data_IF_154667699434
#
_entry.id   IF_154667699434
#
_cell.length_a   1.000
_cell.length_b   1.000
_cell.length_c   1.000
_cell.angle_alpha   90.00
_cell.angle_beta   90.00
_cell.angle_gamma   90.00
#
_symmetry.space_group_name_H-M   'P 1'
#
loop_
_entity.id
_entity.type
_entity.pdbx_description
1 polymer ?
#
# COMPACT_ATOMS: atom_id res chain seq x y z
N UNK A 1 9.30 -8.53 37.69
CA UNK A 1 7.46 -8.52 37.48
C UNK A 1 7.20 -8.27 36.35
N UNK A 2 6.71 -9.10 35.73
CA UNK A 2 5.76 -8.60 34.13
C UNK A 2 4.02 -8.30 35.24
N UNK A 3 3.68 -7.36 34.51
CA UNK A 3 2.35 -6.42 35.33
C UNK A 3 1.09 -7.18 34.10
N UNK A 4 1.15 -7.74 33.05
CA UNK A 4 -0.36 -7.74 32.67
C UNK A 4 0.02 -8.84 31.71
N UNK A 5 0.43 -9.67 30.86
CA UNK A 5 1.16 -11.02 29.71
C UNK A 5 2.07 -11.81 30.66
N UNK A 6 1.99 -13.40 30.15
CA UNK A 6 2.99 -14.30 30.21
C UNK A 6 3.70 -14.20 28.73
N UNK A 7 5.50 -13.48 29.32
CA UNK A 7 5.90 -13.42 28.18
C UNK A 7 6.76 -14.47 27.11
N UNK A 8 6.50 -15.43 28.21
CA UNK A 8 6.90 -16.95 27.89
C UNK A 8 5.85 -17.58 27.34
N UNK A 9 5.45 -18.75 26.62
CA UNK A 9 4.43 -19.16 26.20
C UNK A 9 4.80 -20.58 25.91
N UNK A 10 4.78 -22.30 26.34
CA UNK A 10 5.20 -23.23 26.34
C UNK A 10 4.54 -24.06 26.10
N UNK A 11 4.77 -24.43 25.11
CA UNK A 11 3.80 -25.33 24.02
C UNK A 11 4.36 -26.40 23.07
N UNK A 12 4.14 -27.61 22.33
CA UNK A 12 4.74 -28.69 21.54
C UNK A 12 5.20 -28.08 20.07
N UNK A 13 6.52 -28.58 19.62
CA UNK A 13 6.91 -28.42 18.65
C UNK A 13 5.79 -27.70 17.33
N UNK A 14 5.05 -28.72 16.90
CA UNK A 14 3.96 -28.46 15.29
C UNK A 14 3.27 -27.35 16.31
N UNK A 15 2.66 -27.19 17.60
CA UNK A 15 1.78 -26.21 17.44
C UNK A 15 2.70 -24.66 17.36
N UNK A 16 4.10 -24.51 17.91
CA UNK A 16 4.81 -23.36 18.07
C UNK A 16 4.98 -22.90 16.58
N UNK A 17 5.13 -23.87 15.32
CA UNK A 17 5.35 -23.92 14.03
C UNK A 17 4.05 -23.36 13.53
N UNK A 18 2.99 -23.94 13.54
CA UNK A 18 1.89 -23.28 13.45
C UNK A 18 1.40 -22.02 13.88
N UNK A 19 1.39 -21.97 15.06
CA UNK A 19 1.57 -20.19 15.94
C UNK A 19 1.89 -19.50 14.78
N UNK A 20 3.17 -19.43 14.57
CA UNK A 20 3.75 -18.59 13.60
C UNK A 20 3.12 -18.56 12.54
N UNK A 21 2.29 -19.13 11.30
CA UNK A 21 1.98 -19.30 10.20
C UNK A 21 0.69 -18.63 10.32
N UNK A 22 -0.11 -19.18 11.42
CA UNK A 22 -1.36 -18.57 12.07
C UNK A 22 -1.26 -17.13 12.23
N UNK A 23 -0.71 -16.37 12.89
CA UNK A 23 -0.27 -15.18 13.33
C UNK A 23 -0.40 -14.23 12.08
N UNK A 24 0.98 -14.73 11.65
CA UNK A 24 0.65 -13.58 10.09
C UNK A 24 -0.02 -14.14 8.90
N UNK A 25 -0.83 -14.69 8.93
CA UNK A 25 -2.20 -15.33 8.14
C UNK A 25 -3.54 -14.48 8.69
N UNK A 26 -3.50 -14.33 9.59
CA UNK A 26 -4.24 -13.21 10.65
C UNK A 26 -3.84 -11.49 10.52
N UNK A 27 -3.16 -11.13 10.64
CA UNK A 27 -2.81 -9.61 10.66
C UNK A 27 -2.75 -9.58 9.34
N UNK A 28 -2.52 -10.51 8.09
CA UNK A 28 -2.63 -10.07 6.62
C UNK A 28 -4.43 -10.01 6.62
N UNK A 29 -4.70 -11.21 6.67
CA UNK A 29 -6.37 -10.89 6.95
C UNK A 29 -6.92 -10.05 7.54
N UNK A 30 -6.66 -9.07 8.58
CA UNK A 30 -7.03 -8.02 8.35
C UNK A 30 -6.85 -6.76 7.83
N UNK A 31 -6.16 -6.59 7.32
CA UNK A 31 -5.21 -5.60 5.84
C UNK A 31 -6.14 -6.10 4.75
N UNK A 32 -6.72 -7.12 4.47
CA UNK A 32 -7.45 -7.38 3.45
C UNK A 32 -8.76 -6.93 3.23
N UNK A 33 -9.12 -7.88 4.68
CA UNK A 33 -10.80 -7.09 5.00
C UNK A 33 -10.81 -5.83 4.67
N UNK A 34 -9.89 -4.89 5.38
CA UNK A 34 -10.38 -3.44 5.68
C UNK A 34 -9.99 -3.22 4.60
N UNK A 35 -9.25 -3.45 3.59
CA UNK A 35 -9.14 -3.42 2.12
C UNK A 35 -10.46 -3.63 1.19
N UNK A 36 -10.87 -4.40 1.41
CA UNK A 36 -12.06 -4.92 0.86
C UNK A 36 -14.01 -4.10 0.77
N UNK A 37 -13.60 -4.08 2.36
CA UNK A 37 -14.49 -2.72 2.88
C UNK A 37 -13.76 -1.17 2.27
N UNK A 38 -12.78 -1.00 2.11
CA UNK A 38 -12.62 0.55 1.31
C UNK A 38 -12.81 0.61 -0.13
N UNK A 39 -12.81 -0.49 -1.01
CA UNK A 39 -13.65 -0.66 -2.21
C UNK A 39 -15.32 -0.43 -2.40
N UNK A 40 -16.01 -1.41 -0.81
CA UNK A 40 -17.30 -0.83 -0.97
C UNK A 40 -17.70 0.91 -0.22
N UNK A 41 -16.74 1.20 0.73
CA UNK A 41 -16.17 2.96 0.82
C UNK A 41 -16.72 3.84 -0.52
N UNK A 42 -15.71 3.21 -1.18
CA UNK A 42 -15.27 3.97 -2.50
C UNK A 42 -16.85 4.17 -3.44
N UNK A 43 -17.16 2.98 -3.14
CA UNK A 43 -18.74 2.75 -4.36
C UNK A 43 -19.96 3.39 -3.49
N UNK A 44 -20.22 3.37 -2.72
CA UNK A 44 -21.17 3.71 -1.49
C UNK A 44 -21.30 5.34 -0.90
N UNK A 45 -20.10 5.95 -1.31
CA UNK A 45 -19.54 6.79 -0.89
C UNK A 45 -19.35 7.45 0.57
N UNK A 46 -18.95 6.13 1.30
CA UNK A 46 -18.53 6.55 2.87
C UNK A 46 -17.51 6.27 2.81
N UNK A 47 -16.89 6.81 4.02
CA UNK A 47 -15.59 7.05 4.56
C UNK A 47 -14.89 6.03 5.72
N UNK A 48 -13.71 5.20 4.43
CA UNK A 48 -13.67 3.64 5.53
C UNK A 48 -12.81 4.21 6.76
N UNK A 49 -11.76 5.56 7.04
CA UNK A 49 -11.69 5.91 8.64
C UNK A 49 -12.75 5.89 9.57
N UNK A 50 -14.51 6.15 8.72
CA UNK A 50 -15.63 6.33 10.36
C UNK A 50 -15.40 4.93 10.47
N UNK A 51 -15.79 4.08 9.10
CA UNK A 51 -16.58 2.82 9.11
C UNK A 51 -15.03 1.86 9.94
N UNK A 52 -13.48 2.33 10.01
CA UNK A 52 -13.00 1.64 10.65
C UNK A 52 -12.80 1.83 12.14
N UNK A 53 -13.01 3.37 12.48
CA UNK A 53 -13.36 3.95 14.14
C UNK A 53 -14.64 3.16 14.47
N UNK A 54 -15.83 3.47 13.89
CA UNK A 54 -16.80 2.25 14.15
C UNK A 54 -16.57 0.95 14.69
N UNK A 55 -15.83 0.33 13.78
CA UNK A 55 -15.88 -1.16 13.90
C UNK A 55 -14.85 -1.28 14.96
N UNK A 56 -13.74 -0.27 14.90
CA UNK A 56 -12.40 -1.00 15.69
C UNK A 56 -12.93 -0.54 17.63
N UNK A 57 -14.08 0.11 17.81
CA UNK A 57 -14.49 0.66 19.06
C UNK A 57 -15.08 -0.56 19.93
N UNK A 58 -14.93 -1.28 18.86
CA UNK A 58 -15.38 -3.09 19.69
C UNK A 58 -14.21 -3.50 19.93
N UNK A 59 -13.61 -3.64 21.43
CA UNK A 59 -12.54 -4.24 22.21
C UNK A 59 -12.00 -5.35 21.34
N UNK A 60 -12.93 -6.59 21.05
CA UNK A 60 -12.56 -7.63 20.78
C UNK A 60 -11.91 -7.73 19.04
N UNK A 61 -11.70 -6.10 18.38
CA UNK A 61 -11.42 -5.89 16.94
C UNK A 61 -9.99 -5.83 17.20
N UNK A 62 -10.29 -4.13 18.01
CA UNK A 62 -9.19 -3.88 18.18
C UNK A 62 -8.73 -2.94 16.52
N UNK A 63 -8.05 -1.79 17.26
CA UNK A 63 -7.30 -0.99 16.33
C UNK A 63 -6.07 -1.33 15.34
N UNK A 64 -5.52 -2.40 16.03
CA UNK A 64 -3.89 -2.61 15.16
C UNK A 64 -4.40 -3.57 13.88
N UNK A 65 -3.53 -3.01 13.31
CA UNK A 65 -3.08 -3.79 11.36
C UNK A 65 -4.75 -3.74 11.27
N UNK A 66 -5.54 -2.50 11.18
CA UNK A 66 -6.30 -2.50 10.13
C UNK A 66 -6.64 -1.02 9.63
N UNK A 67 -5.32 -0.85 9.06
CA UNK A 67 -5.29 0.48 8.03
C UNK A 67 -5.84 -0.02 6.55
N UNK A 68 -6.33 0.95 5.89
CA UNK A 68 -6.54 0.95 4.76
C UNK A 68 -5.63 0.99 3.75
N UNK A 69 -5.65 0.44 2.45
CA UNK A 69 -3.88 1.47 1.46
C UNK A 69 -3.96 0.32 0.46
N UNK A 70 -2.52 0.74 -0.32
CA UNK A 70 -2.65 -0.04 -1.60
C UNK A 70 -1.63 -1.51 -1.30
N UNK A 71 -2.69 -2.19 -0.54
CA UNK A 71 -2.32 -3.60 0.06
C UNK A 71 -1.03 -3.70 1.09
N UNK A 72 -0.65 -5.13 1.38
CA UNK A 72 0.26 -5.36 2.22
C UNK A 72 1.71 -6.03 0.96
N UNK A 73 3.23 -6.39 1.48
CA UNK A 73 4.19 -6.54 0.85
C UNK A 73 4.93 -7.50 1.87
N UNK A 74 6.50 -7.55 1.16
CA UNK A 74 7.70 -7.70 2.43
C UNK A 74 7.46 -9.22 2.32
N UNK A 75 8.55 -9.60 2.73
CA UNK A 75 9.16 -11.19 2.99
C UNK A 75 7.78 -12.26 3.59
N UNK A 76 7.51 -11.55 4.61
CA UNK A 76 6.68 -12.60 5.53
C UNK A 76 5.47 -12.63 5.10
N UNK A 77 4.18 -11.52 5.12
CA UNK A 77 3.03 -12.34 5.06
C UNK A 77 2.65 -12.86 3.69
N UNK A 78 3.13 -12.29 2.47
CA UNK A 78 2.95 -13.39 1.04
C UNK A 78 3.90 -14.68 1.15
N UNK A 79 4.66 -14.63 1.28
CA UNK A 79 5.12 -15.95 1.74
C UNK A 79 4.59 -17.13 2.63
N UNK A 80 4.15 -16.65 3.94
CA UNK A 80 3.32 -17.40 4.88
C UNK A 80 2.55 -17.63 4.71
N UNK A 81 1.56 -17.18 3.92
CA UNK A 81 -0.20 -17.23 3.42
C UNK A 81 -0.16 -18.18 2.60
N UNK A 82 1.02 -18.30 1.26
CA UNK A 82 1.32 -18.93 -0.10
C UNK A 82 1.63 -20.94 0.95
N UNK A 83 2.45 -20.14 1.74
CA UNK A 83 2.98 -21.63 2.51
C UNK A 83 1.95 -22.37 3.17
N UNK A 84 0.83 -21.48 4.08
CA UNK A 84 -0.10 -22.67 4.84
C UNK A 84 -1.02 -22.47 3.60
N UNK A 85 -1.33 -22.41 2.63
CA UNK A 85 -2.43 -22.64 1.07
C UNK A 85 -1.92 -23.79 0.70
N UNK A 86 -0.51 -23.96 0.23
CA UNK A 86 0.05 -25.04 -0.02
C UNK A 86 0.50 -26.33 1.01
N UNK A 87 0.27 -26.13 2.44
CA UNK A 87 0.41 -27.19 2.91
C UNK A 87 -0.95 -27.52 3.28
N UNK A 88 -2.18 -27.08 3.36
CA UNK A 88 -3.43 -27.54 3.47
C UNK A 88 -3.83 -28.38 2.57
N UNK A 89 -3.23 -27.79 1.07
CA UNK A 89 -3.73 -28.83 0.11
C UNK A 89 -2.81 -29.80 -0.21
N UNK A 90 -1.63 -29.96 0.48
CA UNK A 90 -0.80 -31.25 0.28
C UNK A 90 -1.99 -31.98 1.45
N UNK A 91 -2.72 -31.71 2.13
CA UNK A 91 -3.42 -33.16 3.09
C UNK A 91 -4.54 -33.23 2.66
N UNK A 92 -4.96 -32.58 1.78
CA UNK A 92 -6.63 -32.65 1.22
C UNK A 92 -7.25 -31.51 1.38
N UNK A 93 -6.78 -30.79 1.86
CA UNK A 93 -8.29 -29.54 2.50
C UNK A 93 -7.92 -27.87 1.82
N UNK A 94 -8.76 -27.68 1.24
CA UNK A 94 -8.60 -26.23 0.26
C UNK A 94 -9.01 -24.91 1.29
N UNK A 95 -7.85 -24.05 1.94
CA UNK A 95 -8.10 -22.84 2.57
C UNK A 95 -9.37 -21.92 2.22
N UNK A 96 -10.30 -21.87 2.09
CA UNK A 96 -10.52 -20.67 1.22
C UNK A 96 -10.69 -19.47 1.98
N UNK A 97 -10.84 -19.30 3.21
CA UNK A 97 -9.99 -17.97 3.33
C UNK A 97 -9.15 -17.19 3.02
N UNK A 98 -7.52 -18.24 3.05
CA UNK A 98 -6.41 -17.88 2.97
C UNK A 98 -6.30 -17.44 1.56
N UNK A 99 -6.67 -18.09 0.63
CA UNK A 99 -7.38 -17.94 -0.32
C UNK A 99 -7.90 -16.86 -0.69
N UNK A 100 -8.84 -16.39 -0.42
CA UNK A 100 -9.16 -15.15 -0.44
C UNK A 100 -8.61 -13.75 -0.19
N UNK A 101 -7.82 -14.31 0.97
CA UNK A 101 -6.67 -12.99 1.66
C UNK A 101 -5.95 -12.63 0.45
N UNK A 102 -5.36 -13.12 -0.23
CA UNK A 102 -4.20 -13.40 -0.51
C UNK A 102 -4.80 -12.92 -1.83
N UNK A 103 -5.81 -12.84 -2.91
CA UNK A 103 -6.89 -12.18 -3.81
C UNK A 103 -6.51 -11.27 -4.19
N UNK A 104 -7.69 -10.91 -2.68
CA UNK A 104 -8.21 -9.57 -2.29
C UNK A 104 -6.31 -8.73 -2.52
N UNK A 105 -5.73 -8.82 -1.91
CA UNK A 105 -4.14 -8.43 -1.84
C UNK A 105 -3.53 -7.85 -3.22
N UNK A 106 -3.72 -8.99 -4.24
CA UNK A 106 -3.71 -8.92 -5.49
C UNK A 106 -4.05 -8.10 -6.07
N UNK A 107 -5.48 -7.75 -6.06
CA UNK A 107 -6.18 -7.35 -6.69
C UNK A 107 -5.79 -5.35 -5.90
N UNK A 108 -6.05 -5.69 -4.68
CA UNK A 108 -6.00 -4.22 -4.14
C UNK A 108 -4.56 -3.60 -4.44
N UNK A 109 -3.55 -4.19 -4.99
CA UNK A 109 -2.20 -3.83 -5.00
C UNK A 109 -2.04 -2.76 -6.55
N UNK A 110 -3.45 -3.43 -7.01
CA UNK A 110 -3.71 -2.49 -8.89
C UNK A 110 -4.80 -0.90 -8.20
N UNK A 111 -5.38 -0.90 -7.26
CA UNK A 111 -6.32 -0.13 -6.53
C UNK A 111 -5.97 1.60 -7.16
N UNK A 112 -4.77 2.09 -6.84
CA UNK A 112 -4.20 3.44 -7.36
C UNK A 112 -4.17 3.28 -8.88
N UNK A 113 -3.93 2.02 -9.53
CA UNK A 113 -3.85 2.35 -11.24
C UNK A 113 -5.01 2.35 -12.17
N UNK A 114 -6.20 1.79 -10.67
CA UNK A 114 -7.45 1.86 -11.40
C UNK A 114 -8.20 3.45 -11.41
N UNK A 115 -7.52 4.26 -10.26
CA UNK A 115 -8.15 5.46 -10.19
C UNK A 115 -7.10 6.33 -10.62
N UNK A 116 -5.86 6.03 -11.42
CA UNK A 116 -5.10 7.12 -12.39
C UNK A 116 -6.03 6.95 -13.54
N UNK A 117 -6.21 5.42 -13.97
CA UNK A 117 -6.98 5.24 -15.31
C UNK A 117 -8.58 5.73 -15.63
N UNK A 118 -9.10 5.58 -14.36
CA UNK A 118 -10.36 6.45 -14.23
C UNK A 118 -10.22 8.06 -13.94
N UNK A 119 -8.64 8.55 -13.78
CA UNK A 119 -8.56 9.94 -14.06
C UNK A 119 -8.07 10.32 -15.28
N UNK A 120 -7.02 9.90 -15.63
CA UNK A 120 -6.44 10.30 -17.00
C UNK A 120 -6.53 9.49 -18.56
N UNK A 121 -7.53 7.83 -18.02
CA UNK A 121 -7.92 7.46 -19.12
C UNK A 121 -6.43 6.07 -19.49
N UNK A 122 -7.10 5.16 -20.68
CA UNK A 122 -5.93 4.52 -20.27
C UNK A 122 -4.52 4.26 -20.91
N UNK A 123 -4.18 4.82 -21.68
CA UNK A 123 -3.17 5.93 -22.77
C UNK A 123 -2.34 6.89 -21.85
N UNK A 124 -1.66 6.55 -21.20
CA UNK A 124 -0.28 7.08 -20.73
C UNK A 124 0.58 7.81 -21.09
N UNK A 125 0.70 7.67 -22.40
CA UNK A 125 1.98 8.50 -23.32
C UNK A 125 1.95 9.91 -23.01
N UNK A 126 3.17 10.15 -22.71
CA UNK A 126 3.61 11.39 -22.88
C UNK A 126 3.37 11.95 -21.13
N UNK A 127 2.67 11.20 -20.55
CA UNK A 127 1.95 11.40 -18.49
C UNK A 127 3.44 10.90 -17.57
N UNK A 128 4.40 12.02 -17.05
CA UNK A 128 4.85 11.75 -16.09
C UNK A 128 4.56 11.58 -14.47
N UNK A 129 4.76 10.24 -14.09
CA UNK A 129 4.12 10.09 -12.31
C UNK A 129 5.02 10.47 -11.71
N UNK A 130 4.47 11.17 -10.49
CA UNK A 130 5.69 11.06 -9.28
C UNK A 130 5.43 9.94 -8.45
N UNK A 131 5.96 9.53 -7.81
CA UNK A 131 5.63 8.10 -6.73
C UNK A 131 6.69 8.61 -5.73
N UNK A 132 6.17 8.60 -4.36
CA UNK A 132 6.73 8.76 -3.45
C UNK A 132 6.61 7.57 -2.67
N UNK A 133 7.62 6.80 -1.94
CA UNK A 133 7.63 5.82 -1.15
C UNK A 133 7.68 4.01 -2.11
N UNK A 134 8.70 3.07 -2.14
CA UNK A 134 9.51 2.18 -2.87
C UNK A 134 9.22 0.94 -2.36
N UNK A 135 9.72 1.50 -0.47
CA UNK A 135 9.83 -0.22 0.25
C UNK A 135 8.24 -0.59 0.39
N UNK A 136 7.79 -1.51 0.54
CA UNK A 136 6.84 -1.58 1.09
C UNK A 136 6.17 -1.64 2.17
N UNK A 137 6.96 -1.08 3.45
CA UNK A 137 6.51 -0.26 4.86
C UNK A 137 7.73 0.89 4.69
N UNK A 138 7.15 1.61 5.62
CA UNK A 138 8.41 2.63 6.00
C UNK A 138 9.31 1.73 7.14
N UNK A 139 10.44 2.69 7.00
CA UNK A 139 11.92 2.00 7.98
C UNK A 139 12.54 0.33 7.64
N UNK A 140 12.43 0.47 6.29
CA UNK A 140 12.93 -0.17 5.23
C UNK A 140 13.58 -0.34 4.05
N UNK A 141 14.54 -0.71 3.76
CA UNK A 141 14.82 -0.89 1.91
C UNK A 141 14.16 -2.28 1.24
N UNK A 142 13.29 -2.41 2.43
CA UNK A 142 13.00 -3.91 1.28
C UNK A 142 11.88 -3.75 0.17
N UNK A 143 12.49 -3.71 -0.96
CA UNK A 143 11.13 -3.87 -1.89
C UNK A 143 10.74 -5.10 -2.42
N UNK A 144 10.91 -6.47 -1.50
CA UNK A 144 10.14 -7.59 -2.08
C UNK A 144 9.00 -7.65 -1.80
N UNK A 145 7.56 -7.66 -2.96
CA UNK A 145 6.49 -7.91 -2.87
C UNK A 145 5.95 -6.75 -2.94
N UNK A 146 6.78 -5.47 -2.41
CA UNK A 146 6.33 -4.13 -2.34
C UNK A 146 5.21 -3.97 -3.35
N UNK A 147 3.62 -2.94 -2.88
CA UNK A 147 3.00 -2.65 -4.04
C UNK A 147 3.66 -1.39 -5.17
N UNK A 148 4.60 -0.97 -4.43
CA UNK A 148 5.36 0.05 -5.35
C UNK A 148 5.60 -0.38 -6.58
N UNK A 149 6.17 -1.93 -6.58
CA UNK A 149 6.39 -2.34 -7.84
C UNK A 149 5.44 -3.31 -9.07
N UNK A 150 4.61 -3.23 -8.28
CA UNK A 150 3.31 -3.49 -9.05
C UNK A 150 2.53 -2.24 -9.48
N UNK A 151 2.49 -1.16 -8.82
CA UNK A 151 1.81 -0.20 -9.24
C UNK A 151 2.74 0.74 -10.69
N UNK A 152 4.17 0.62 -9.81
CA UNK A 152 4.86 1.29 -11.37
C UNK A 152 4.68 0.55 -12.94
N UNK A 153 5.20 -0.94 -12.61
CA UNK A 153 5.06 -1.67 -13.43
C UNK A 153 3.71 -1.51 -14.56
N UNK A 154 2.73 -1.36 -14.06
CA UNK A 154 1.33 -1.22 -14.04
C UNK A 154 1.24 0.36 -15.35
N UNK A 155 1.94 1.32 -14.54
CA UNK A 155 1.59 2.19 -15.07
C UNK A 155 3.00 2.40 -16.39
N UNK A 156 4.22 2.10 -16.21
CA UNK A 156 4.77 1.87 -17.43
C UNK A 156 4.09 0.82 -18.67
N UNK A 157 3.54 -0.25 -18.27
CA UNK A 157 2.88 -0.80 -19.34
C UNK A 157 1.83 0.06 -20.21
N UNK A 158 1.41 0.79 -19.22
CA UNK A 158 0.68 1.62 -20.17
C UNK A 158 1.42 2.89 -20.84
N UNK A 159 2.16 3.01 -20.70
CA UNK A 159 2.93 4.31 -21.49
C UNK A 159 3.40 5.14 -20.95
N UNK A 160 3.02 5.26 -19.15
CA UNK A 160 3.75 6.30 -18.77
C UNK A 160 5.21 6.35 -18.44
N UNK A 161 5.99 7.39 -17.87
CA UNK A 161 7.25 7.66 -17.65
C UNK A 161 6.88 7.93 -15.60
N UNK A 162 7.90 7.32 -15.14
CA UNK A 162 7.80 7.46 -13.46
C UNK A 162 9.06 8.38 -13.19
N UNK A 163 9.02 9.14 -12.09
CA UNK A 163 9.84 9.70 -11.36
C UNK A 163 9.61 9.57 -10.17
N UNK A 164 10.34 8.41 -9.26
CA UNK A 164 10.52 7.34 -7.96
C UNK A 164 11.44 8.10 -6.98
N UNK A 165 11.31 8.22 -5.66
CA UNK A 165 11.64 8.57 -4.40
C UNK A 165 11.51 7.51 -3.17
N UNK A 166 12.30 7.15 -2.59
CA UNK A 166 12.22 6.35 -1.31
C UNK A 166 13.27 7.29 -0.50
N UNK A 167 13.20 7.09 0.89
CA UNK A 167 14.12 7.39 1.69
C UNK A 167 15.22 6.92 1.75
N UNK A 168 14.85 5.47 2.50
CA UNK A 168 15.90 4.16 2.42
C UNK A 168 16.06 3.21 1.38
N UNK A 169 14.80 3.01 0.35
CA UNK A 169 15.11 1.91 -0.59
C UNK A 169 15.99 1.92 -1.64
N UNK A 170 16.47 3.01 -2.15
CA UNK A 170 16.94 3.64 -3.47
C UNK A 170 18.08 3.31 -4.11
N UNK A 171 18.97 2.09 -3.23
CA UNK A 171 19.83 0.79 -3.72
C UNK A 171 18.99 -0.10 -4.41
N UNK A 172 18.56 -0.70 -3.14
CA UNK A 172 17.55 -1.85 -3.95
C UNK A 172 16.40 -1.36 -5.08
N UNK A 173 16.35 -0.42 -5.21
CA UNK A 173 14.87 0.03 -6.49
C UNK A 173 16.11 0.21 -7.76
N UNK A 174 17.17 0.73 -7.49
CA UNK A 174 18.40 0.58 -8.96
C UNK A 174 18.08 -0.92 -9.13
N UNK A 175 18.28 -1.85 -8.21
CA UNK A 175 18.18 -3.22 -8.63
C UNK A 175 17.15 -3.68 -9.20
N UNK A 176 16.11 -3.38 -8.63
CA UNK A 176 14.82 -3.48 -9.05
C UNK A 176 14.86 -2.62 -10.81
N UNK A 177 14.76 -1.43 -10.70
CA UNK A 177 13.96 -0.41 -11.78
C UNK A 177 15.73 -0.17 -12.87
N UNK A 178 16.79 0.16 -12.63
CA UNK A 178 18.06 0.90 -12.74
C UNK A 178 18.12 0.32 -14.74
N UNK A 179 17.22 -0.80 -15.18
CA UNK A 179 17.46 -1.38 -16.76
C UNK A 179 16.35 -0.40 -17.00
N UNK A 180 15.28 -0.06 -16.59
CA UNK A 180 13.79 0.44 -16.90
C UNK A 180 14.33 2.24 -17.39
N UNK A 181 14.52 2.16 -18.90
CA UNK A 181 14.65 3.94 -19.24
C UNK A 181 13.05 4.76 -18.77
N UNK A 182 11.78 3.75 -18.62
CA UNK A 182 10.80 4.94 -18.02
C UNK A 182 10.41 5.36 -16.50
N UNK A 183 11.67 5.00 -15.76
CA UNK A 183 11.90 4.86 -14.75
C UNK A 183 13.54 6.20 -14.50
N UNK A 184 12.82 6.60 -14.03
CA UNK A 184 13.88 7.61 -12.97
C UNK A 184 14.15 7.92 -11.35
N UNK A 185 15.00 7.68 -10.86
CA UNK A 185 15.19 7.28 -9.32
C UNK A 185 15.88 8.73 -9.09
N UNK A 186 15.10 9.62 -8.03
CA UNK A 186 15.48 10.96 -8.09
C UNK A 186 16.31 11.19 -6.42
N UNK A 187 16.80 12.18 -6.84
CA UNK A 187 17.39 12.66 -5.46
C UNK A 187 16.67 12.86 -3.78
N UNK A 188 15.45 13.43 -4.27
CA UNK A 188 14.17 13.66 -2.95
C UNK A 188 13.17 13.17 -3.77
N UNK A 189 12.31 13.55 -2.92
CA UNK A 189 10.56 13.31 -2.78
C UNK A 189 10.26 14.90 -4.33
N UNK A 190 10.57 16.14 -4.14
CA UNK A 190 10.58 17.28 -5.05
C UNK A 190 10.76 17.22 -6.43
N UNK A 191 12.02 16.42 -6.26
CA UNK A 191 12.64 16.06 -8.11
C UNK A 191 11.27 15.70 -8.64
N UNK A 192 10.95 14.65 -7.58
CA UNK A 192 10.00 13.56 -8.74
C UNK A 192 8.70 14.29 -9.21
N UNK A 193 8.75 15.42 -8.42
CA UNK A 193 7.52 16.38 -8.99
C UNK A 193 7.10 17.21 -10.48
N UNK A 194 8.76 17.70 -10.27
CA UNK A 194 9.16 18.47 -11.51
C UNK A 194 8.50 18.14 -12.82
N UNK A 195 6.96 18.83 -13.14
CA UNK A 195 6.23 18.19 -14.42
C UNK A 195 5.71 17.44 -14.91
N UNK A 196 4.93 16.81 -13.32
CA UNK A 196 4.57 15.56 -13.13
C UNK A 196 2.81 15.61 -13.00
N UNK A 197 2.44 14.95 -13.72
CA UNK A 197 0.90 15.00 -14.07
C UNK A 197 -0.03 14.82 -12.27
N UNK A 198 0.58 13.79 -11.74
CA UNK A 198 0.21 13.47 -10.46
C UNK A 198 1.25 12.62 -9.82
N UNK A 199 0.73 12.82 -8.52
CA UNK A 199 1.49 12.57 -7.08
C UNK A 199 0.89 11.02 -6.98
N UNK A 200 1.71 10.00 -6.63
CA UNK A 200 1.54 8.93 -5.90
C UNK A 200 2.24 8.49 -4.70
N UNK A 201 1.06 8.73 -3.61
CA UNK A 201 2.03 8.12 -2.26
C UNK A 201 1.44 6.60 -2.17
N UNK A 202 2.83 6.25 -2.00
CA UNK A 202 2.70 4.18 -2.05
C UNK A 202 3.32 3.46 -0.49
N UNK A 203 3.90 4.79 -0.02
CA UNK A 203 4.72 4.06 1.38
C UNK A 203 4.30 5.22 2.33
N UNK A 204 3.83 4.95 3.40
CA UNK A 204 3.50 6.13 4.61
C UNK A 204 5.12 6.45 5.24
N UNK A 205 6.24 7.05 4.67
CA UNK A 205 7.31 7.79 5.55
C UNK A 205 6.93 8.79 5.98
N UNK A 206 7.48 8.69 7.24
CA UNK A 206 7.13 10.00 8.49
C UNK A 206 7.07 11.65 7.31
N UNK A 207 8.85 11.40 6.66
CA UNK A 207 9.01 12.70 5.87
C UNK A 207 7.50 13.06 4.79
N UNK A 208 6.79 12.15 4.38
CA UNK A 208 6.04 12.85 3.40
C UNK A 208 4.57 13.00 4.35
N UNK A 209 4.42 12.95 5.21
CA UNK A 209 3.20 13.45 6.60
C UNK A 209 2.93 14.87 6.27
N UNK A 210 3.95 15.85 6.09
CA UNK A 210 3.68 17.25 6.07
C UNK A 210 4.34 17.92 4.60
N UNK A 211 4.27 17.61 3.69
CA UNK A 211 4.57 18.15 2.29
C UNK A 211 4.25 19.91 2.27
N UNK A 212 4.90 20.69 1.06
CA UNK A 212 4.83 21.81 1.40
C UNK A 212 4.38 21.76 -0.20
N UNK A 213 2.56 21.55 -0.03
CA UNK A 213 1.91 22.13 -0.67
C UNK A 213 1.58 22.97 -1.91
N UNK A 214 2.52 23.84 -1.43
CA UNK A 214 2.11 25.24 -2.32
C UNK A 214 3.93 24.99 -3.17
N UNK A 215 4.58 24.57 -2.96
CA UNK A 215 5.44 23.93 -3.65
C UNK A 215 5.30 22.90 -4.52
N UNK A 216 4.35 21.94 -4.20
CA UNK A 216 3.98 21.18 -4.95
C UNK A 216 3.16 21.49 -6.38
N UNK A 217 2.51 22.38 -5.69
CA UNK A 217 1.16 23.71 -6.82
C UNK A 217 2.55 24.33 -7.94
N UNK A 218 3.19 24.37 -7.83
CA UNK A 218 3.92 25.21 -8.15
C UNK A 218 4.93 24.34 -9.53
N UNK A 219 5.49 23.13 -9.14
CA UNK A 219 6.10 22.34 -10.19
C UNK A 219 5.70 20.85 -10.60
N UNK A 220 4.49 20.96 -10.11
CA UNK A 220 3.60 19.82 -10.73
C UNK A 220 2.46 20.77 -11.99
N UNK A 221 2.74 19.36 -13.03
CA UNK A 221 2.08 19.87 -14.09
C UNK A 221 0.40 19.86 -13.84
N UNK A 222 -0.32 19.38 -13.07
CA UNK A 222 -1.49 19.25 -12.40
C UNK A 222 -1.57 19.10 -10.97
N UNK A 223 -2.28 19.62 -10.52
CA UNK A 223 -2.62 19.52 -8.77
C UNK A 223 -3.60 17.71 -8.42
N UNK A 224 -2.85 16.88 -8.95
CA UNK A 224 -3.41 15.54 -8.56
C UNK A 224 -2.57 14.92 -7.53
N UNK A 225 -3.41 14.28 -6.35
CA UNK A 225 -2.93 13.51 -5.72
C UNK A 225 -3.33 11.77 -5.64
N UNK A 226 -2.89 11.06 -5.56
CA UNK A 226 -3.07 9.49 -5.46
C UNK A 226 -2.56 8.61 -4.23
N UNK A 227 -3.19 8.74 -3.12
CA UNK A 227 -3.18 8.59 -1.69
C UNK A 227 -2.90 7.02 -1.30
N UNK A 228 -2.44 6.34 -1.61
CA UNK A 228 -2.30 5.07 -1.44
C UNK A 228 -2.27 4.14 0.25
N UNK A 229 -2.04 5.38 0.91
CA UNK A 229 -2.09 5.13 2.39
C UNK A 229 -2.90 5.87 3.29
N UNK A 230 -3.77 6.41 2.80
CA UNK A 230 -4.76 7.96 3.27
C UNK A 230 -3.96 8.63 4.42
N UNK A 231 -3.04 9.31 3.96
CA UNK A 231 -1.72 9.84 5.07
C UNK A 231 -2.43 11.21 5.17
N UNK A 232 -3.23 12.05 4.22
CA UNK A 232 -3.33 13.25 4.29
C UNK A 232 -5.11 13.44 4.16
N UNK A 233 -5.61 14.87 4.99
CA UNK A 233 -6.91 14.48 5.10
C UNK A 233 -7.25 15.21 4.16
N UNK A 234 -8.69 14.65 2.99
CA UNK A 234 -8.55 15.19 1.95
C UNK A 234 -10.01 16.76 1.63
N UNK A 235 -10.12 17.16 3.08
CA UNK A 235 -10.89 18.44 2.93
C UNK A 235 -10.19 19.19 2.91
N UNK A 236 -8.76 18.96 3.47
CA UNK A 236 -7.64 19.86 4.25
C UNK A 236 -6.82 20.00 2.45
N UNK A 237 -6.64 18.93 1.94
CA UNK A 237 -5.76 18.96 0.30
C UNK A 237 -6.92 19.87 -0.50
N UNK A 238 -8.24 19.21 -0.63
CA UNK A 238 -9.01 19.84 -2.03
C UNK A 238 -8.87 21.54 -1.46
N UNK A 239 -9.15 22.01 -0.34
CA UNK A 239 -9.61 23.20 0.15
C UNK A 239 -7.71 24.12 -0.58
N UNK A 240 -6.58 23.63 -0.63
CA UNK A 240 -5.63 24.16 -1.34
C UNK A 240 -5.63 23.84 -2.69
N UNK A 241 -6.53 23.64 -3.36
CA UNK A 241 -6.82 22.79 -4.93
C UNK A 241 -6.42 21.87 -5.80
N UNK A 242 -6.12 20.88 -4.38
CA UNK A 242 -5.59 19.76 -5.57
C UNK A 242 -7.09 18.51 -5.72
N UNK A 243 -6.88 17.98 -6.59
CA UNK A 243 -7.67 16.80 -6.29
C UNK A 243 -7.14 15.42 -5.60
N UNK A 244 -8.08 15.31 -4.83
CA UNK A 244 -7.50 13.97 -3.78
C UNK A 244 -8.11 12.77 -4.14
N UNK A 245 -7.53 11.69 -4.53
CA UNK A 245 -8.03 10.20 -4.38
C UNK A 245 -7.04 9.19 -3.09
N UNK A 246 -8.34 9.39 -2.44
CA UNK A 246 -7.95 8.24 -1.19
C UNK A 246 -8.15 6.72 -1.32
N UNK A 247 -7.76 5.62 -0.38
CA UNK A 247 -8.18 4.22 -0.25
C UNK A 247 -9.72 4.35 0.41
N UNK A 248 -10.83 4.33 -0.18
CA UNK A 248 -12.00 4.52 0.45
C UNK A 248 -12.79 5.84 0.91
N UNK A 249 -11.74 6.72 0.44
CA UNK A 249 -12.50 8.07 0.56
C UNK A 249 -12.08 8.75 0.31
N UNK A 250 -12.50 10.68 0.12
CA UNK A 250 -12.36 11.26 -1.25
C UNK A 250 -11.89 12.92 -0.58
#
# INVERSE_FOLDING_TARGET
FCRTNDRILIMGIRSAEMSKYAANSFLATKISFINEISRLCDAYDADIAEVRNGMCSDSRIGYKFIFPGVGYGGSCFPKDIKALINMSRKVGYEPRILTAVEEVNSEQKKVLVEKVKAHFGKNLKGKTFAVWGLAFKPQTDDMREAPSVVIINELIAMGATVKAYDPVAMQEAKKVFGNNNSVTLCADEYETLKDAVAMLLITEWHQFRYPDFERMSKIMRQKVIFDGRNQYNPKAVKEMGFTYYGIGRR
#
